data_IF_465914684652
#
_entry.id   IF_465914684652
#
_cell.length_a   1.000
_cell.length_b   1.000
_cell.length_c   1.000
_cell.angle_alpha   90.00
_cell.angle_beta   90.00
_cell.angle_gamma   90.00
#
_symmetry.space_group_name_H-M   'P 1'
#
loop_
_entity.id
_entity.type
_entity.pdbx_description
1 polymer ?
#
# COMPACT_ATOMS: atom_id res chain seq x y z
N UNK A 1 9.00 15.88 15.58
CA UNK A 1 7.43 15.60 15.59
C UNK A 1 6.57 15.84 14.68
N UNK A 2 6.40 15.31 13.75
CA UNK A 2 5.14 15.45 13.13
C UNK A 2 3.69 15.50 13.70
N UNK A 3 3.27 16.96 13.88
CA UNK A 3 1.61 16.96 14.64
C UNK A 3 0.75 16.07 13.96
N UNK A 4 1.09 15.87 12.74
CA UNK A 4 0.09 14.68 11.73
C UNK A 4 -0.27 13.58 12.36
N UNK A 5 0.73 12.90 12.86
CA UNK A 5 0.39 11.59 13.36
C UNK A 5 -0.41 11.70 14.59
N UNK A 6 -0.43 12.38 15.20
CA UNK A 6 -1.51 12.32 16.39
C UNK A 6 -2.70 12.85 15.95
N UNK A 7 -2.83 12.80 14.74
CA UNK A 7 -4.16 13.76 14.44
C UNK A 7 -5.48 12.92 14.03
N UNK A 8 -4.55 11.81 12.99
CA UNK A 8 -5.30 10.82 11.68
C UNK A 8 -6.19 10.08 13.23
N UNK A 9 -5.29 9.52 13.83
CA UNK A 9 -5.81 8.43 15.05
C UNK A 9 -6.54 9.08 16.17
N UNK A 10 -6.65 10.47 16.44
CA UNK A 10 -7.97 11.49 17.44
C UNK A 10 -9.29 11.21 16.63
N UNK A 11 -9.24 11.67 15.35
CA UNK A 11 -10.03 11.81 14.55
C UNK A 11 -11.33 10.37 13.71
N UNK A 12 -10.32 8.88 13.94
CA UNK A 12 -11.16 8.27 13.50
C UNK A 12 -12.19 7.72 13.66
N UNK A 13 -13.06 7.53 12.67
CA UNK A 13 -14.32 6.97 13.08
C UNK A 13 -14.61 5.94 13.83
N UNK A 14 -13.72 4.52 13.12
CA UNK A 14 -13.75 3.27 13.80
C UNK A 14 -12.18 3.30 14.30
N UNK A 15 -11.64 3.17 15.10
CA UNK A 15 -10.26 3.65 15.26
C UNK A 15 -9.71 1.48 15.58
N UNK A 16 -10.41 0.95 15.40
CA UNK A 16 -10.40 -0.52 15.61
C UNK A 16 -10.76 -1.33 14.07
N UNK A 17 -11.03 -0.68 12.95
CA UNK A 17 -11.45 -0.91 11.83
C UNK A 17 -10.19 -1.05 10.92
N UNK A 18 -9.72 -2.33 10.32
CA UNK A 18 -8.29 -2.49 9.73
C UNK A 18 -8.39 -1.74 8.65
N UNK A 19 -9.87 -0.73 7.94
CA UNK A 19 -9.44 -0.13 6.55
C UNK A 19 -9.14 1.33 7.05
N UNK A 20 -9.77 2.17 8.57
CA UNK A 20 -9.30 2.95 8.88
C UNK A 20 -7.86 3.30 9.15
N UNK A 21 -7.60 2.10 9.86
CA UNK A 21 -5.99 1.72 10.49
C UNK A 21 -5.27 1.88 9.33
N UNK A 22 -5.11 1.40 7.88
CA UNK A 22 -4.46 1.64 6.50
C UNK A 22 -4.55 2.81 6.28
N UNK A 23 -5.53 3.01 6.39
CA UNK A 23 -5.81 4.23 5.60
C UNK A 23 -4.70 5.40 6.36
N UNK A 24 -5.01 5.62 7.73
CA UNK A 24 -3.84 6.52 8.75
C UNK A 24 -2.85 6.04 8.57
N UNK A 25 -2.27 4.87 8.25
CA UNK A 25 -0.91 4.49 8.71
C UNK A 25 -0.45 4.87 7.16
N UNK A 26 -1.06 4.64 6.15
CA UNK A 26 -0.30 4.97 4.69
C UNK A 26 -0.15 6.89 4.85
N UNK A 27 -0.97 7.57 4.84
CA UNK A 27 -1.08 9.15 5.09
C UNK A 27 -0.05 9.69 5.51
N UNK A 28 0.62 8.89 7.05
CA UNK A 28 1.33 9.23 7.94
C UNK A 28 2.45 8.69 7.50
N UNK A 29 2.63 7.82 6.73
CA UNK A 29 4.09 6.95 5.89
C UNK A 29 4.27 7.95 4.89
N UNK A 30 3.48 8.48 4.04
CA UNK A 30 3.50 9.52 3.17
C UNK A 30 3.91 10.58 3.18
N UNK A 31 3.29 11.67 4.33
CA UNK A 31 3.74 12.56 5.18
C UNK A 31 4.96 12.85 5.46
N UNK A 32 5.14 11.63 6.41
CA UNK A 32 6.74 11.23 6.92
C UNK A 32 7.83 11.52 5.80
N UNK A 33 7.31 11.44 4.48
CA UNK A 33 8.31 11.22 2.84
C UNK A 33 8.89 9.92 2.53
N UNK A 34 8.19 8.67 3.30
CA UNK A 34 8.67 7.30 3.50
C UNK A 34 7.88 6.45 1.97
N UNK A 35 6.77 7.33 1.54
CA UNK A 35 6.15 7.22 0.50
C UNK A 35 5.94 8.07 -0.97
N UNK A 36 5.59 7.76 -2.27
CA UNK A 36 6.03 8.96 -3.33
C UNK A 36 4.94 9.93 -2.85
N UNK A 37 5.28 10.61 -3.56
CA UNK A 37 3.81 12.43 -3.33
C UNK A 37 2.83 12.06 -3.39
N UNK A 38 2.08 11.47 -4.24
CA UNK A 38 0.97 10.82 -4.50
C UNK A 38 0.27 10.48 -3.73
N UNK A 39 1.04 9.52 -2.87
CA UNK A 39 0.70 8.45 -1.67
C UNK A 39 0.13 9.46 -0.66
N UNK A 40 0.37 10.59 -0.34
CA UNK A 40 -0.30 11.52 0.52
C UNK A 40 -1.81 11.98 -0.12
N UNK A 41 -1.91 11.34 -1.18
CA UNK A 41 -3.65 11.21 -1.85
C UNK A 41 -4.23 10.21 -1.90
N UNK A 42 -3.41 8.98 -1.66
CA UNK A 42 -3.38 7.77 -2.03
C UNK A 42 -3.41 7.43 -3.27
N UNK A 43 -3.47 8.28 -3.66
CA UNK A 43 -3.81 8.01 -5.81
C UNK A 43 -5.51 8.54 -5.78
N UNK A 44 -6.23 9.15 -5.14
CA UNK A 44 -7.56 9.21 -4.78
C UNK A 44 -7.82 10.50 -5.97
N UNK A 45 -8.76 10.89 -6.21
CA UNK A 45 -9.14 12.01 -6.56
C UNK A 45 -9.30 13.06 -6.09
N UNK A 46 -8.76 14.60 -6.07
CA UNK A 46 -8.88 15.37 -4.75
C UNK A 46 -10.40 15.97 -3.68
N UNK A 47 -11.25 15.09 -5.01
CA UNK A 47 -12.68 15.32 -4.50
C UNK A 47 -13.26 13.93 -3.37
N UNK A 48 -13.07 12.78 -4.31
CA UNK A 48 -13.05 11.50 -3.37
C UNK A 48 -12.04 11.22 -2.14
N UNK A 49 -10.70 12.04 -2.30
CA UNK A 49 -9.83 12.08 -1.06
C UNK A 49 -10.97 12.55 0.03
N UNK A 50 -11.53 13.92 -0.29
CA UNK A 50 -11.67 14.78 1.15
C UNK A 50 -13.33 13.95 1.59
N UNK A 51 -14.19 13.09 0.85
CA UNK A 51 -14.77 12.27 0.99
C UNK A 51 -14.47 11.16 1.79
N UNK A 52 -13.40 10.58 1.60
CA UNK A 52 -12.45 9.45 2.16
C UNK A 52 -11.98 9.99 3.44
N UNK A 53 -11.19 11.56 3.78
CA UNK A 53 -11.46 12.18 5.15
C UNK A 53 -12.26 12.33 5.64
N UNK A 54 -13.35 13.19 5.36
CA UNK A 54 -14.64 12.99 6.07
C UNK A 54 -15.29 11.94 6.76
N UNK A 55 -15.39 10.90 5.91
CA UNK A 55 -15.99 9.80 5.98
C UNK A 55 -14.91 9.12 7.89
N UNK A 56 -13.63 9.12 7.10
CA UNK A 56 -12.98 7.94 8.11
C UNK A 56 -12.32 8.45 9.06
N UNK A 57 -12.31 9.88 8.39
CA UNK A 57 -11.62 10.78 9.91
C UNK A 57 -12.43 12.07 10.04
N UNK A 58 -13.59 11.99 10.38
CA UNK A 58 -14.60 13.11 10.49
C UNK A 58 -13.84 13.85 11.80
N UNK A 59 -13.82 15.55 11.48
CA UNK A 59 -12.82 16.82 12.16
C UNK A 59 -11.38 16.83 11.73
N UNK A 60 -10.64 15.60 10.72
CA UNK A 60 -9.41 16.03 10.93
C UNK A 60 -9.01 17.37 10.28
N UNK A 61 -9.85 17.48 9.10
CA UNK A 61 -9.35 19.08 8.22
C UNK A 61 -9.49 19.85 9.03
N UNK A 62 -10.76 19.95 9.48
CA UNK A 62 -11.40 20.93 10.85
C UNK A 62 -10.19 21.41 11.81
N UNK A 63 -9.30 20.32 12.32
CA UNK A 63 -8.39 20.62 13.40
C UNK A 63 -6.98 20.71 12.19
N UNK A 64 -6.88 20.61 11.21
CA UNK A 64 -6.27 21.30 10.07
C UNK A 64 -4.80 20.67 9.80
N UNK A 65 -5.50 19.01 9.86
CA UNK A 65 -4.56 18.33 8.74
C UNK A 65 -4.86 18.05 7.37
N UNK A 66 -4.03 18.07 6.50
CA UNK A 66 -4.10 18.41 5.29
C UNK A 66 -2.76 17.61 4.21
N UNK A 67 -2.77 16.92 2.92
CA UNK A 67 -1.71 17.10 2.37
C UNK A 67 -0.56 17.84 2.54
N UNK A 68 1.09 17.83 2.58
CA UNK A 68 2.13 18.76 2.42
C UNK A 68 2.27 18.92 1.25
N UNK A 69 1.78 18.24 -0.05
CA UNK A 69 1.78 18.51 -1.27
C UNK A 69 0.37 18.69 -1.55
N UNK A 70 0.65 19.26 -3.31
CA UNK A 70 -0.83 19.49 -3.72
C UNK A 70 -1.28 18.15 -4.46
N UNK A 71 -2.46 18.01 -5.39
CA UNK A 71 -2.71 16.65 -5.81
C UNK A 71 -2.08 16.35 -7.27
N UNK A 72 -1.56 15.19 -7.44
CA UNK A 72 -0.84 15.21 -8.44
C UNK A 72 -2.30 14.92 -9.90
N UNK A 73 -1.72 15.17 -10.65
CA UNK A 73 -2.25 14.56 -12.02
C UNK A 73 -2.57 12.97 -12.31
N UNK A 74 -3.47 12.42 -12.50
CA UNK A 74 -3.41 10.94 -12.33
C UNK A 74 -3.11 10.62 -13.55
N UNK A 75 -2.50 11.59 -14.93
CA UNK A 75 -1.56 10.82 -15.43
C UNK A 75 0.02 10.95 -14.85
N UNK A 76 0.24 11.25 -14.05
CA UNK A 76 1.62 11.65 -13.27
C UNK A 76 1.66 10.48 -12.38
N UNK A 77 0.90 9.30 -11.80
CA UNK A 77 0.75 8.12 -11.43
C UNK A 77 1.86 7.29 -11.84
N UNK A 78 2.48 6.33 -11.51
CA UNK A 78 2.71 5.26 -12.03
C UNK A 78 2.10 3.77 -12.57
N UNK A 79 2.17 3.77 -13.87
CA UNK A 79 1.33 3.57 -14.92
C UNK A 79 0.46 2.03 -13.92
N UNK A 80 1.47 1.01 -13.25
CA UNK A 80 1.42 -0.30 -12.44
C UNK A 80 0.42 0.14 -11.34
N UNK A 81 0.08 1.30 -11.06
CA UNK A 81 -0.63 2.02 -9.75
C UNK A 81 -2.28 1.58 -9.84
N UNK A 82 -2.51 1.93 -11.36
CA UNK A 82 -3.91 1.54 -11.36
C UNK A 82 -3.97 0.08 -11.53
N UNK A 83 -3.25 -0.65 -12.36
CA UNK A 83 -3.65 -2.23 -12.10
C UNK A 83 -3.74 -2.83 -10.92
N UNK A 84 -2.80 -2.16 -10.08
CA UNK A 84 -2.86 -2.66 -8.48
C UNK A 84 -4.13 -2.42 -8.00
N UNK A 85 -4.65 -1.60 -8.08
CA UNK A 85 -6.11 -0.99 -7.74
C UNK A 85 -7.46 -1.99 -8.32
N UNK A 86 -7.37 -1.38 -9.54
CA UNK A 86 -7.96 -2.80 -10.24
C UNK A 86 -7.81 -4.57 -9.48
N UNK A 87 -7.11 -4.67 -9.46
CA UNK A 87 -6.52 -5.95 -9.21
C UNK A 87 -7.08 -5.93 -7.97
N UNK A 88 -6.94 -5.68 -6.89
CA UNK A 88 -7.81 -5.49 -5.40
C UNK A 88 -9.03 -5.47 -5.89
N UNK A 89 -10.03 -4.31 -6.46
CA UNK A 89 -10.83 -4.14 -6.35
C UNK A 89 -11.97 -5.26 -6.83
N UNK A 90 -11.45 -6.09 -7.88
CA UNK A 90 -12.16 -7.09 -8.38
C UNK A 90 -11.89 -8.19 -7.60
N UNK A 91 -10.89 -8.17 -6.82
CA UNK A 91 -11.17 -9.65 -5.44
C UNK A 91 -11.41 -8.99 -4.12
N UNK A 92 -12.34 -7.79 -4.61
CA UNK A 92 -13.06 -7.54 -3.36
C UNK A 92 -13.94 -8.92 -2.30
N UNK A 93 -14.41 -8.93 -1.49
CA UNK A 93 -15.08 -9.72 -0.48
C UNK A 93 -16.68 -9.47 -1.01
N UNK A 94 -17.21 -10.43 -1.70
CA UNK A 94 -18.51 -10.17 -1.57
C UNK A 94 -19.68 -9.58 -1.28
N UNK A 95 -19.43 -9.71 0.29
CA UNK A 95 -20.33 -9.10 1.03
C UNK A 95 -19.84 -7.82 1.60
N UNK A 96 -18.73 -7.30 1.25
CA UNK A 96 -18.21 -5.51 1.73
C UNK A 96 -18.13 -4.90 0.44
N UNK A 97 -18.93 -4.03 0.67
CA UNK A 97 -19.71 -2.91 -0.40
C UNK A 97 -19.29 -1.28 0.25
N UNK A 98 -18.98 -0.60 -0.60
CA UNK A 98 -18.87 0.49 -0.48
C UNK A 98 -17.92 1.69 -0.91
N UNK A 99 -17.25 2.66 -0.71
CA UNK A 99 -16.09 3.30 -1.07
C UNK A 99 -15.36 3.00 0.12
N UNK A 100 -15.31 2.70 1.29
CA UNK A 100 -14.29 1.57 1.91
C UNK A 100 -13.40 0.65 1.21
N UNK A 101 -14.25 -0.09 0.69
CA UNK A 101 -13.07 -1.20 -0.43
C UNK A 101 -12.61 -0.43 -1.16
N UNK A 102 -12.72 0.28 -2.00
CA UNK A 102 -12.04 1.44 -2.71
C UNK A 102 -10.67 2.08 -1.87
N UNK A 103 -10.92 2.81 -1.45
CA UNK A 103 -10.02 3.52 0.06
C UNK A 103 -9.21 2.50 0.48
N UNK A 104 -9.72 1.45 0.53
CA UNK A 104 -8.82 0.29 1.36
C UNK A 104 -7.43 -0.74 -0.11
N UNK A 105 -8.57 -0.42 -1.18
CA UNK A 105 -7.35 -0.63 -2.63
C UNK A 105 -6.35 0.20 -3.10
N UNK A 106 -6.89 1.45 -2.81
CA UNK A 106 -5.96 2.43 -2.57
C UNK A 106 -4.64 2.87 -1.94
N UNK A 107 -5.21 2.60 -0.58
CA UNK A 107 -3.95 2.33 0.51
C UNK A 107 -3.21 1.13 0.19
N UNK A 108 -3.65 0.10 -0.20
CA UNK A 108 -2.90 -0.91 -0.36
C UNK A 108 -1.70 -0.47 -1.67
N UNK A 109 -2.13 -0.09 -2.46
CA UNK A 109 -1.62 0.09 -3.89
C UNK A 109 -0.73 1.32 -3.17
N UNK A 110 -0.96 2.41 -2.85
CA UNK A 110 0.26 2.80 -2.45
C UNK A 110 1.33 2.51 -1.32
N UNK A 111 0.85 1.76 -0.45
CA UNK A 111 1.86 1.22 -0.07
C UNK A 111 2.99 0.07 -0.49
N UNK A 112 2.41 -0.38 -1.75
CA UNK A 112 3.63 -1.04 -2.63
C UNK A 112 4.45 -0.83 -3.25
N UNK A 113 4.16 1.16 -3.16
CA UNK A 113 5.74 2.10 -3.75
C UNK A 113 6.48 2.60 -2.79
N UNK A 114 6.51 1.79 -1.23
CA UNK A 114 7.50 2.27 -0.51
C UNK A 114 8.59 1.05 -0.35
N UNK A 115 9.89 1.43 0.10
CA UNK A 115 11.08 0.74 -0.08
C UNK A 115 10.93 -0.37 1.09
N UNK A 116 10.07 -0.79 1.65
CA UNK A 116 10.53 -1.76 2.85
C UNK A 116 8.96 -2.51 2.92
N UNK A 117 8.73 -3.55 3.90
CA UNK A 117 7.46 -4.43 4.03
C UNK A 117 6.32 -3.68 3.86
N UNK A 118 5.54 -4.18 3.37
CA UNK A 118 4.39 -3.54 3.24
C UNK A 118 3.01 -2.97 4.33
N UNK A 119 3.96 -3.51 4.99
CA UNK A 119 3.21 -3.60 6.80
C UNK A 119 4.01 -2.36 7.13
N UNK A 120 4.95 -1.87 6.89
CA UNK A 120 5.83 -0.94 7.59
C UNK A 120 5.44 0.31 6.27
N UNK A 121 5.23 0.35 5.58
CA UNK A 121 4.97 1.34 4.27
C UNK A 121 3.64 1.35 4.96
N UNK A 122 2.77 0.75 5.04
CA UNK A 122 1.14 1.65 5.62
C UNK A 122 1.09 1.73 6.92
N UNK A 123 2.52 1.26 7.66
CA UNK A 123 2.48 2.28 9.23
C UNK A 123 1.54 1.12 10.28
N UNK A 124 1.41 -0.23 9.71
CA UNK A 124 1.13 -1.20 10.33
C UNK A 124 1.80 -1.62 11.72
N UNK A 125 1.32 -3.03 12.60
CA UNK A 125 2.16 -3.38 13.46
C UNK A 125 3.32 -4.75 12.96
N UNK A 126 2.44 -4.87 11.90
CA UNK A 126 3.20 -6.56 11.16
C UNK A 126 2.69 -7.11 10.26
N UNK A 127 2.93 -7.69 9.50
CA UNK A 127 2.41 -8.65 8.11
C UNK A 127 0.77 -9.11 8.63
N UNK A 128 0.68 -9.74 9.72
CA UNK A 128 -0.69 -9.83 10.21
C UNK A 128 -1.47 -8.75 10.03
N UNK A 129 -1.16 -7.80 10.40
CA UNK A 129 -2.55 -6.80 9.75
C UNK A 129 -3.12 -6.29 8.61
N UNK A 130 -1.90 -6.34 8.08
CA UNK A 130 -2.07 -6.87 6.23
C UNK A 130 -3.14 -7.72 6.08
N UNK A 131 -2.52 -8.87 6.53
CA UNK A 131 -3.07 -10.49 6.36
C UNK A 131 -4.90 -10.51 6.67
N UNK A 132 -4.43 -9.33 7.81
CA UNK A 132 -6.40 -9.10 8.54
C UNK A 132 -7.16 -8.33 7.67
N UNK A 133 -6.16 -7.41 6.95
CA UNK A 133 -7.43 -6.46 6.43
C UNK A 133 -7.98 -7.16 4.90
N UNK A 134 -6.72 -7.60 4.58
CA UNK A 134 -6.83 -8.37 3.03
C UNK A 134 -8.15 -9.88 3.09
N UNK A 135 -8.15 -10.56 4.33
CA UNK A 135 -9.09 -11.22 4.64
C UNK A 135 -10.15 -10.99 4.69
N UNK A 136 -10.47 -9.84 5.32
CA UNK A 136 -11.53 -9.54 5.57
C UNK A 136 -12.14 -8.25 4.25
N UNK A 137 -11.43 -7.65 4.21
CA UNK A 137 -11.93 -6.77 2.92
C UNK A 137 -11.82 -7.22 1.10
N UNK A 138 -10.28 -8.16 0.84
CA UNK A 138 -10.23 -8.70 -0.11
C UNK A 138 -10.25 -10.14 -0.14
N UNK A 139 -10.89 -10.85 0.55
CA UNK A 139 -11.03 -12.17 0.99
C UNK A 139 -10.49 -12.96 -0.21
N UNK A 140 -11.22 -13.17 -1.43
CA UNK A 140 -10.47 -13.47 -2.68
C UNK A 140 -9.10 -13.58 -3.10
N UNK A 141 -8.68 -12.42 -3.09
CA UNK A 141 -7.09 -11.74 -3.21
C UNK A 141 -6.42 -12.71 -2.02
N UNK A 142 -6.89 -12.24 -0.83
CA UNK A 142 -6.12 -13.00 0.46
C UNK A 142 -6.01 -14.58 0.20
N UNK A 143 -7.02 -15.21 0.32
CA UNK A 143 -7.15 -16.56 -0.45
C UNK A 143 -6.30 -17.30 -1.57
N UNK A 144 -6.05 -16.20 -2.49
CA UNK A 144 -5.31 -16.90 -3.59
C UNK A 144 -4.16 -16.84 -3.20
N UNK A 145 -2.83 -16.28 -2.20
CA UNK A 145 -2.14 -16.74 -1.71
C UNK A 145 -1.90 -17.53 -0.69
N UNK A 146 -1.90 -18.94 -1.51
CA UNK A 146 -1.71 -20.13 -1.05
C UNK A 146 -0.28 -20.76 -0.43
N UNK A 147 1.00 -20.17 -1.21
CA UNK A 147 2.20 -20.39 -1.16
C UNK A 147 2.54 -19.27 -0.33
N UNK A 148 1.88 -18.27 0.88
CA UNK A 148 3.00 -17.29 1.88
C UNK A 148 3.18 -16.50 1.13
N UNK A 149 3.45 -16.33 0.31
CA UNK A 149 4.41 -14.77 -0.57
C UNK A 149 4.25 -13.72 0.20
N UNK A 150 5.24 -13.02 -0.02
CA UNK A 150 5.33 -11.22 0.48
C UNK A 150 4.25 -10.95 -0.40
N UNK A 151 3.37 -9.89 0.31
CA UNK A 151 2.59 -9.11 0.43
C UNK A 151 2.42 -8.38 -1.50
N UNK A 152 3.45 -7.28 -1.45
CA UNK A 152 4.04 -6.65 -2.43
C UNK A 152 4.03 -7.62 -3.60
N UNK A 153 4.46 -8.73 -3.49
CA UNK A 153 5.34 -9.70 -4.64
C UNK A 153 4.06 -10.24 -4.82
N UNK A 154 3.32 -10.58 -4.58
CA UNK A 154 2.12 -11.39 -4.79
C UNK A 154 1.36 -10.40 -5.47
N UNK A 155 1.19 -9.17 -5.01
CA UNK A 155 -0.03 -8.49 -5.85
C UNK A 155 0.79 -8.13 -7.00
N UNK A 156 1.93 -7.93 -6.77
CA UNK A 156 2.85 -7.74 -8.47
C UNK A 156 2.56 -9.05 -9.53
N UNK A 157 3.17 -10.28 -8.70
CA UNK A 157 2.80 -11.42 -9.22
C UNK A 157 0.96 -11.12 -10.34
N UNK A 158 0.20 -11.14 -9.47
CA UNK A 158 -1.15 -11.00 -10.02
C UNK A 158 -1.22 -10.27 -11.18
N UNK A 159 -0.95 -8.91 -10.91
CA UNK A 159 -0.78 -7.97 -11.94
C UNK A 159 -0.70 -8.45 -13.22
N UNK A 160 0.71 -8.68 -12.88
CA UNK A 160 1.59 -9.91 -14.43
C UNK A 160 0.64 -10.50 -14.72
N UNK A 161 0.25 -11.77 -13.80
CA UNK A 161 -0.76 -12.65 -14.40
C UNK A 161 -2.11 -11.95 -14.94
N UNK A 162 -2.69 -11.14 -14.86
CA UNK A 162 -3.69 -10.23 -15.54
C UNK A 162 -3.56 -9.69 -17.01
N UNK A 163 -2.07 -9.30 -16.67
CA UNK A 163 -1.59 -8.84 -18.19
C UNK A 163 -1.42 -9.71 -18.81
N UNK A 164 -1.00 -11.00 -18.76
CA UNK A 164 -0.80 -12.22 -19.41
C UNK A 164 1.35 -11.84 -19.53
N UNK A 165 1.92 -10.54 -18.95
CA UNK A 165 3.20 -10.48 -18.85
C UNK A 165 3.74 -11.39 -17.81
N UNK A 166 3.94 -12.56 -18.11
CA UNK A 166 4.47 -13.84 -16.64
C UNK A 166 6.48 -13.41 -16.85
N UNK A 167 6.84 -12.50 -15.32
CA UNK A 167 8.05 -12.78 -14.89
C UNK A 167 8.93 -14.10 -14.92
N UNK A 168 8.23 -14.80 -14.42
CA UNK A 168 8.65 -16.34 -14.24
C UNK A 168 7.95 -17.02 -15.26
N UNK A 169 9.27 -17.92 -15.74
CA UNK A 169 8.77 -18.54 -17.03
C UNK A 169 8.78 -20.08 -16.35
N UNK A 170 8.69 -20.46 -15.23
CA UNK A 170 8.41 -21.52 -14.34
C UNK A 170 6.37 -22.18 -14.21
N UNK A 171 6.45 -23.20 -14.51
CA UNK A 171 4.96 -23.90 -14.38
C UNK A 171 4.75 -23.75 -13.02
N UNK A 172 5.80 -23.99 -12.20
CA UNK A 172 5.71 -24.31 -10.17
C UNK A 172 6.14 -23.48 -9.75
N UNK A 173 6.13 -22.75 -8.72
CA UNK A 173 6.74 -22.47 -7.59
C UNK A 173 7.95 -23.36 -7.03
N UNK A 174 7.21 -25.13 -6.83
CA UNK A 174 8.00 -26.05 -5.79
C UNK A 174 9.23 -26.37 -6.73
N UNK A 175 9.24 -26.24 -7.77
CA UNK A 175 10.78 -26.51 -8.78
C UNK A 175 11.70 -24.92 -9.00
N UNK A 176 11.18 -24.05 -8.98
CA UNK A 176 11.95 -22.48 -9.12
C UNK A 176 12.82 -22.10 -8.14
N UNK A 177 14.38 -21.85 -9.46
CA UNK A 177 15.56 -21.64 -8.64
C UNK A 177 15.24 -20.57 -7.48
N UNK A 178 14.16 -19.39 -8.37
CA UNK A 178 14.44 -18.32 -7.15
C UNK A 178 13.14 -17.97 -6.38
N UNK A 179 12.72 -19.31 -5.81
CA UNK A 179 11.90 -19.69 -4.48
C UNK A 179 12.01 -18.80 -3.02
N UNK A 180 13.38 -19.35 -2.90
CA UNK A 180 13.98 -18.67 -1.96
C UNK A 180 13.79 -17.14 -2.04
N UNK A 181 13.97 -16.08 -2.97
CA UNK A 181 13.89 -15.00 -3.09
C UNK A 181 12.19 -14.10 -3.23
N UNK A 182 11.14 -15.16 -3.59
CA UNK A 182 10.05 -15.10 -3.46
C UNK A 182 9.17 -15.18 -1.74
N UNK A 183 10.00 -16.38 -1.19
CA UNK A 183 8.87 -17.19 0.20
C UNK A 183 10.04 -16.68 1.23
N UNK A 184 11.31 -15.87 1.04
CA UNK A 184 12.03 -16.17 2.45
C UNK A 184 11.75 -15.26 3.19
N UNK A 185 12.40 -15.62 4.72
CA UNK A 185 11.43 -14.15 5.89
C UNK A 185 12.45 -13.15 5.21
N UNK A 186 11.57 -11.85 5.90
CA UNK A 186 11.85 -10.76 5.36
C UNK A 186 13.09 -10.32 6.69
N UNK A 187 14.45 -10.35 6.46
CA UNK A 187 15.68 -9.70 6.97
C UNK A 187 15.49 -8.20 7.09
N UNK A 188 15.31 -7.51 8.19
CA UNK A 188 15.79 -6.17 8.17
C UNK A 188 16.58 -5.47 7.29
N UNK A 189 16.16 -4.72 6.28
CA UNK A 189 16.81 -3.88 5.99
C UNK A 189 17.65 -3.12 6.27
N UNK A 190 19.16 -3.42 6.50
CA UNK A 190 19.84 -3.11 7.34
C UNK A 190 20.69 -1.71 6.25
N UNK A 191 20.83 -0.24 6.02
CA UNK A 191 20.93 0.48 5.88
C UNK A 191 22.17 0.60 4.25
N UNK A 192 21.73 0.18 3.28
CA UNK A 192 22.74 0.08 2.22
C UNK A 192 23.33 1.04 2.22
N UNK A 193 25.05 1.13 2.66
CA UNK A 193 26.07 1.91 2.74
C UNK A 193 26.11 2.06 1.04
N UNK A 194 25.89 3.51 1.03
CA UNK A 194 25.96 4.86 0.22
C UNK A 194 27.89 4.38 0.08
N UNK A 195 27.63 3.69 -1.55
CA UNK A 195 29.13 3.77 -1.81
C UNK A 195 29.20 5.36 -2.51
N UNK A 196 30.59 6.42 -1.74
CA UNK A 196 30.77 7.13 -2.84
C UNK A 196 31.78 6.71 -3.76
N UNK A 197 31.29 7.38 -4.99
CA UNK A 197 31.65 7.36 -6.17
C UNK A 197 32.73 8.75 -6.43
N UNK A 198 34.10 8.05 -6.28
CA UNK A 198 35.29 8.89 -6.50
C UNK A 198 35.65 9.37 -8.12
N UNK A 199 34.74 10.67 -8.12
CA UNK A 199 34.85 10.72 -9.50
C UNK A 199 36.63 11.06 -9.81
N UNK A 200 37.01 10.45 -11.06
CA UNK A 200 38.52 10.72 -10.79
C UNK A 200 38.53 11.36 -12.30
N UNK A 201 39.12 12.47 -12.33
CA UNK A 201 39.31 13.39 -13.20
C UNK A 201 40.37 12.59 -14.16
N UNK A 202 40.61 13.13 -15.30
CA UNK A 202 41.32 12.78 -15.95
C UNK A 202 41.49 13.84 -16.80
#
# INVERSE_FOLDING_TARGET
MNRSLLLLDAFAAHPGDPVTRALAGVLETACAGRLPRFAQWLGLPPAEFRQMLDHCFPGAAQAGWEPDVPPQDPDALPCEFADLVEMLEDGHTPARHGPEVRWAAHALASGCFGHTHLWQDMGLSGRHDVSTLLEQVFQPVFAANTSDMKWKKFFYHRVCERLDIHPCPEPSCEGCDHYATCHGAEAPLTEIPVASVAIQKA
#
